data_IF_553809106099
#
_entry.id   IF_553809106099
#
_cell.length_a   1.000
_cell.length_b   1.000
_cell.length_c   1.000
_cell.angle_alpha   90.00
_cell.angle_beta   90.00
_cell.angle_gamma   90.00
#
_symmetry.space_group_name_H-M   'P 1'
#
loop_
_entity.id
_entity.type
_entity.pdbx_description
1 polymer ?
#
# COMPACT_ATOMS: atom_id res chain seq x y z
N UNK A 1 -9.64 22.23 10.35
CA UNK A 1 -7.99 22.63 10.28
C UNK A 1 -6.99 21.97 10.69
N UNK A 2 -6.40 21.36 10.37
CA UNK A 2 -5.53 20.19 10.70
C UNK A 2 -3.81 21.50 10.83
N UNK A 3 -3.22 21.15 11.99
CA UNK A 3 -1.64 21.68 12.30
C UNK A 3 -1.06 20.90 12.76
N UNK A 4 0.19 21.25 12.42
CA UNK A 4 1.73 19.53 12.77
C UNK A 4 3.00 20.57 12.61
N UNK A 5 3.96 20.02 13.36
CA UNK A 5 5.32 21.21 13.09
C UNK A 5 6.08 19.47 12.38
N UNK A 6 7.37 19.95 11.98
CA UNK A 6 7.94 18.88 11.22
C UNK A 6 9.27 19.17 12.27
N UNK A 7 9.98 18.24 11.94
CA UNK A 7 12.09 18.56 12.51
C UNK A 7 12.41 17.68 11.46
N UNK A 8 13.60 18.61 10.58
CA UNK A 8 14.12 17.10 9.85
C UNK A 8 15.09 16.26 10.35
N UNK A 9 15.07 15.16 10.18
CA UNK A 9 16.35 14.28 11.07
C UNK A 9 17.61 14.95 11.01
N UNK A 10 17.84 15.75 10.24
CA UNK A 10 19.00 16.18 9.60
C UNK A 10 19.39 15.62 7.99
N UNK A 11 20.58 16.43 7.55
CA UNK A 11 20.94 16.19 6.26
C UNK A 11 22.60 15.81 6.13
N UNK A 12 22.55 14.36 5.44
CA UNK A 12 23.58 13.96 4.95
C UNK A 12 24.09 14.70 3.15
N UNK A 13 25.79 14.67 3.48
CA UNK A 13 26.26 14.92 1.82
C UNK A 13 27.66 14.09 1.90
N UNK A 14 27.17 13.48 0.52
CA UNK A 14 28.30 12.37 0.16
C UNK A 14 29.16 13.34 -0.94
N UNK A 15 30.19 13.45 -0.71
CA UNK A 15 31.32 14.20 -2.30
C UNK A 15 31.27 13.13 -3.03
N UNK A 16 30.81 13.02 -4.52
CA UNK A 16 31.24 12.60 -5.67
C UNK A 16 32.05 13.36 -6.87
N UNK A 17 33.30 13.48 -7.19
CA UNK A 17 33.62 14.05 -7.93
C UNK A 17 33.68 15.57 -7.49
N UNK A 18 32.96 16.33 -8.14
CA UNK A 18 32.43 18.17 -7.57
C UNK A 18 31.45 18.46 -7.29
N UNK A 19 30.48 17.32 -6.73
CA UNK A 19 29.39 17.33 -7.03
C UNK A 19 29.42 17.27 -5.31
N UNK A 20 28.23 17.20 -4.60
CA UNK A 20 27.60 16.64 -3.15
C UNK A 20 26.14 16.19 -3.22
N UNK A 21 26.13 14.63 -3.20
CA UNK A 21 24.80 13.71 -3.37
C UNK A 21 24.42 14.46 -1.48
N UNK A 22 22.77 15.04 -1.54
CA UNK A 22 22.30 15.35 -0.26
C UNK A 22 21.38 14.10 0.06
N UNK A 23 21.35 14.04 0.75
CA UNK A 23 20.38 13.04 1.64
C UNK A 23 19.68 13.33 2.59
N UNK A 24 18.51 12.84 3.27
CA UNK A 24 17.74 12.96 4.04
C UNK A 24 17.87 11.17 4.64
N UNK A 25 18.27 10.40 5.67
CA UNK A 25 17.66 9.18 5.91
C UNK A 25 16.38 8.60 5.65
N UNK A 26 16.46 7.85 4.83
CA UNK A 26 14.81 7.10 4.93
C UNK A 26 13.31 8.29 4.04
N UNK A 27 14.20 9.21 3.68
CA UNK A 27 13.46 9.83 2.86
C UNK A 27 13.53 9.56 0.97
N UNK A 28 12.67 10.07 0.35
CA UNK A 28 12.68 10.04 -1.18
C UNK A 28 13.43 11.07 -1.83
N UNK A 29 13.91 11.10 -2.71
CA UNK A 29 14.87 12.25 -3.65
C UNK A 29 14.15 12.70 -4.86
N UNK A 30 14.00 13.89 -5.52
CA UNK A 30 13.78 14.13 -7.04
C UNK A 30 14.23 12.99 -7.76
N UNK A 31 13.57 12.43 -8.88
CA UNK A 31 14.31 11.54 -9.85
C UNK A 31 14.24 12.18 -10.95
N UNK A 32 14.09 12.92 -11.61
CA UNK A 32 14.24 14.02 -12.98
C UNK A 32 15.53 14.04 -12.85
N UNK A 33 15.61 13.00 -14.02
CA UNK A 33 16.83 12.86 -14.76
C UNK A 33 17.67 14.03 -15.15
N UNK A 34 18.85 14.36 -14.91
CA UNK A 34 19.80 15.10 -14.79
C UNK A 34 19.61 16.38 -13.71
N UNK A 35 18.28 17.03 -13.49
CA UNK A 35 17.99 18.13 -12.30
C UNK A 35 18.71 17.64 -11.41
N UNK A 36 19.26 18.73 -10.38
CA UNK A 36 19.55 18.22 -9.22
C UNK A 36 18.94 17.31 -8.20
N UNK A 37 19.70 16.54 -7.58
CA UNK A 37 18.94 15.04 -6.73
C UNK A 37 18.60 15.93 -5.59
N UNK A 38 17.43 16.46 -5.23
CA UNK A 38 16.71 17.61 -4.24
C UNK A 38 16.16 15.97 -2.86
N UNK A 39 16.52 16.09 -1.97
CA UNK A 39 15.31 14.80 -1.31
C UNK A 39 14.28 15.60 -0.84
N UNK A 40 13.27 14.63 -0.47
CA UNK A 40 11.93 15.41 -0.72
C UNK A 40 10.96 14.20 1.05
N UNK A 41 11.03 15.33 1.63
CA UNK A 41 9.55 14.69 2.85
C UNK A 41 8.48 13.88 2.76
N UNK A 42 7.90 13.32 2.78
CA UNK A 42 6.52 12.75 2.43
C UNK A 42 5.56 12.40 3.65
N UNK A 43 4.46 13.18 3.97
CA UNK A 43 3.59 12.86 4.93
C UNK A 43 2.33 12.56 4.34
N UNK A 44 1.76 11.73 5.03
CA UNK A 44 -0.33 11.33 4.75
C UNK A 44 -0.70 12.19 6.46
N UNK A 45 -1.48 12.42 5.62
CA UNK A 45 -2.22 13.28 6.64
C UNK A 45 -3.89 13.51 6.55
N UNK A 46 -4.30 13.02 7.73
CA UNK A 46 -5.94 12.81 7.62
C UNK A 46 -6.62 13.99 7.30
N UNK A 47 -7.51 14.14 6.60
CA UNK A 47 -8.24 15.40 6.40
C UNK A 47 -9.73 15.07 6.28
N UNK A 48 -10.67 15.90 6.51
CA UNK A 48 -12.20 16.05 6.82
C UNK A 48 -12.72 15.41 5.00
N UNK A 49 -14.10 14.87 5.25
CA UNK A 49 -14.40 15.23 3.91
C UNK A 49 -14.61 16.79 2.91
N UNK A 50 -13.40 16.98 1.69
CA UNK A 50 -13.60 17.98 1.69
C UNK A 50 -13.37 18.71 0.10
N UNK A 51 -13.79 19.61 -0.20
CA UNK A 51 -13.46 19.69 -1.97
C UNK A 51 -12.13 19.99 -2.16
N UNK A 52 -11.72 21.23 -1.72
CA UNK A 52 -10.14 21.84 -1.38
C UNK A 52 -9.31 21.94 -0.44
N UNK A 53 -8.05 21.48 -0.30
CA UNK A 53 -7.20 21.74 1.02
C UNK A 53 -6.54 22.89 0.73
N UNK A 54 -6.57 23.75 1.53
CA UNK A 54 -5.19 24.82 1.57
C UNK A 54 -3.87 24.82 2.52
N UNK A 55 -2.97 24.76 1.63
CA UNK A 55 -1.62 23.85 2.38
C UNK A 55 -1.30 25.26 3.00
N UNK A 56 -1.05 25.93 3.67
CA UNK A 56 -0.27 27.18 4.57
C UNK A 56 0.67 26.61 5.34
N UNK A 57 2.31 27.22 5.00
CA UNK A 57 3.64 26.78 5.19
C UNK A 57 4.00 27.86 6.20
N UNK A 58 4.92 27.72 7.43
CA UNK A 58 5.46 28.43 7.98
C UNK A 58 6.69 28.20 8.62
N UNK A 59 7.85 28.13 7.79
CA UNK A 59 9.32 27.73 8.27
C UNK A 59 9.80 28.27 9.38
N UNK A 60 10.62 27.84 10.09
CA UNK A 60 10.29 28.25 11.24
C UNK A 60 12.51 28.41 12.11
N UNK A 61 13.12 28.02 10.55
CA UNK A 61 14.47 28.56 10.59
C UNK A 61 14.97 28.44 9.23
N UNK A 62 16.11 28.62 9.23
CA UNK A 62 16.55 28.38 7.43
C UNK A 62 18.46 28.35 8.23
N UNK A 63 19.18 27.54 7.05
CA UNK A 63 20.43 27.27 7.05
C UNK A 63 20.84 27.48 5.95
N UNK A 64 22.28 27.87 5.44
CA UNK A 64 23.11 28.37 4.33
C UNK A 64 24.46 27.89 3.88
N UNK A 65 24.23 27.17 2.61
CA UNK A 65 25.74 26.31 2.51
C UNK A 65 25.78 26.46 1.35
N UNK A 66 27.55 27.62 1.10
CA UNK A 66 28.14 27.78 0.03
C UNK A 66 28.99 26.87 -0.22
N UNK A 67 29.42 27.35 -1.74
CA UNK A 67 30.13 26.36 -2.45
C UNK A 67 29.76 24.97 -2.93
N UNK A 68 28.99 24.56 -2.89
CA UNK A 68 27.84 23.36 -2.84
C UNK A 68 26.98 22.94 -4.27
N UNK A 69 27.52 22.08 -5.14
CA UNK A 69 26.87 21.67 -6.41
C UNK A 69 26.15 20.43 -5.99
N UNK A 70 24.58 20.63 -6.52
CA UNK A 70 23.88 19.27 -5.71
C UNK A 70 24.18 18.07 -7.01
N UNK A 71 24.59 17.05 -6.68
CA UNK A 71 24.61 15.76 -7.69
C UNK A 71 23.79 15.41 -8.50
N UNK A 72 23.69 15.60 -10.06
CA UNK A 72 21.96 14.91 -10.72
C UNK A 72 21.38 14.05 -10.69
N UNK A 73 20.25 14.17 -10.40
CA UNK A 73 19.46 12.55 -10.11
C UNK A 73 20.23 11.82 -11.92
N UNK A 74 20.56 10.54 -11.59
CA UNK A 74 20.70 9.83 -12.53
C UNK A 74 20.01 9.36 -13.17
N UNK A 75 20.38 8.72 -14.76
CA UNK A 75 19.39 7.55 -14.86
C UNK A 75 19.43 6.31 -15.10
N UNK A 76 18.83 5.39 -14.73
CA UNK A 76 18.47 3.86 -14.24
C UNK A 76 18.59 3.00 -15.42
N UNK A 77 20.00 2.84 -16.13
CA UNK A 77 19.87 1.95 -17.25
C UNK A 77 20.19 0.26 -17.17
N UNK A 78 19.50 -0.42 -17.86
CA UNK A 78 19.93 -1.92 -17.55
C UNK A 78 21.63 -2.19 -18.11
N UNK A 79 22.29 -2.30 -17.36
CA UNK A 79 23.90 -3.12 -17.40
C UNK A 79 23.51 -5.20 -17.43
N UNK A 80 23.96 -5.53 -18.24
CA UNK A 80 24.44 -7.08 -18.44
C UNK A 80 25.72 -7.48 -17.31
N UNK A 81 25.69 -8.31 -16.21
CA UNK A 81 26.69 -8.89 -15.24
C UNK A 81 27.03 -10.01 -15.87
N UNK A 82 28.24 -10.39 -15.64
CA UNK A 82 28.95 -11.65 -15.66
C UNK A 82 28.02 -12.81 -15.67
N UNK A 83 27.25 -13.61 -16.61
CA UNK A 83 26.31 -14.49 -16.18
C UNK A 83 25.22 -14.17 -16.82
N UNK A 84 24.98 -13.29 -17.62
CA UNK A 84 23.64 -12.92 -17.79
C UNK A 84 22.70 -12.33 -17.20
N UNK A 85 22.89 -11.87 -16.35
CA UNK A 85 21.92 -11.35 -14.99
C UNK A 85 21.80 -9.74 -15.78
N UNK A 86 20.68 -9.55 -15.71
CA UNK A 86 20.23 -7.51 -15.82
C UNK A 86 19.84 -6.71 -14.63
N UNK A 87 20.89 -6.20 -14.53
CA UNK A 87 20.63 -5.29 -13.27
C UNK A 87 20.44 -3.51 -13.84
N UNK A 88 20.08 -3.02 -12.74
CA UNK A 88 19.67 -1.56 -13.25
C UNK A 88 21.19 -0.65 -12.65
N UNK A 89 21.76 0.04 -13.07
CA UNK A 89 22.84 0.86 -12.69
C UNK A 89 22.75 2.37 -13.21
N UNK A 90 22.79 3.21 -12.74
CA UNK A 90 22.90 4.50 -12.30
C UNK A 90 24.01 4.70 -13.32
N UNK A 91 23.81 5.63 -14.60
CA UNK A 91 24.24 6.36 -15.32
C UNK A 91 24.26 7.65 -15.31
N UNK A 92 25.48 8.89 -15.10
CA UNK A 92 25.46 10.06 -15.05
C UNK A 92 24.22 10.57 -15.76
N UNK A 93 23.57 11.29 -15.60
CA UNK A 93 23.02 12.77 -16.58
C UNK A 93 22.94 14.01 -16.04
N UNK A 94 23.00 14.92 -16.82
CA UNK A 94 23.29 16.26 -16.46
C UNK A 94 22.57 17.37 -17.29
N UNK A 95 21.60 17.68 -16.70
CA UNK A 95 20.65 18.47 -17.56
C UNK A 95 21.40 20.09 -17.35
N UNK A 96 22.14 20.63 -18.49
CA UNK A 96 23.25 21.62 -18.53
C UNK A 96 21.94 23.25 -18.26
N UNK A 97 20.69 23.45 -18.65
CA UNK A 97 19.96 24.13 -18.78
C UNK A 97 19.48 24.24 -16.92
N UNK A 98 19.21 23.22 -16.45
CA UNK A 98 19.00 23.06 -15.55
C UNK A 98 19.85 23.83 -14.36
N UNK A 99 21.08 23.64 -14.28
CA UNK A 99 22.30 23.78 -13.97
C UNK A 99 23.11 25.32 -14.24
N UNK A 100 22.73 25.72 -15.40
CA UNK A 100 22.67 27.15 -15.75
C UNK A 100 21.49 28.17 -15.34
N UNK A 101 20.55 27.75 -14.43
CA UNK A 101 19.42 28.56 -14.13
C UNK A 101 19.61 29.23 -12.57
N UNK A 102 19.47 30.59 -13.01
CA UNK A 102 19.72 31.41 -11.72
C UNK A 102 18.72 31.60 -11.13
N UNK A 103 17.99 30.42 -10.06
CA UNK A 103 16.78 30.45 -9.71
C UNK A 103 16.78 29.27 -8.80
N UNK A 104 16.02 29.05 -7.86
CA UNK A 104 15.87 28.40 -6.88
C UNK A 104 15.52 27.18 -7.11
N UNK A 105 15.85 25.62 -7.13
CA UNK A 105 15.47 24.68 -7.36
C UNK A 105 14.91 23.90 -6.23
N UNK A 106 13.78 22.97 -6.56
CA UNK A 106 12.65 22.84 -6.89
C UNK A 106 11.54 24.25 -6.85
N UNK A 107 12.34 25.56 -6.04
CA UNK A 107 11.87 26.84 -6.06
C UNK A 107 10.36 26.64 -5.41
N UNK A 108 9.50 25.68 -5.40
CA UNK A 108 8.37 25.01 -4.26
C UNK A 108 9.22 24.11 -2.89
N UNK A 109 8.22 25.06 -1.98
CA UNK A 109 8.80 24.54 -0.66
C UNK A 109 7.81 23.33 -0.05
N UNK A 110 6.66 23.37 -0.42
CA UNK A 110 5.81 22.34 -0.12
C UNK A 110 4.29 22.49 -0.71
N UNK A 111 4.09 21.15 -1.53
CA UNK A 111 2.98 21.08 -1.75
C UNK A 111 2.04 19.93 -1.37
N UNK A 112 0.40 19.74 -1.96
CA UNK A 112 -0.42 18.84 -1.77
C UNK A 112 -0.63 17.83 -2.88
N UNK A 113 0.17 16.61 -2.63
CA UNK A 113 -0.11 15.61 -3.60
C UNK A 113 -1.79 15.45 -3.92
N UNK A 114 -1.90 14.06 -4.90
CA UNK A 114 -3.46 13.96 -5.12
C UNK A 114 -4.29 13.32 -3.96
N UNK A 115 -5.38 13.88 -3.56
CA UNK A 115 -6.11 13.31 -2.56
C UNK A 115 -6.43 11.38 -2.55
N UNK A 116 -6.91 10.64 -1.67
CA UNK A 116 -7.13 9.21 -1.35
C UNK A 116 -7.61 8.84 -0.17
N UNK A 117 -8.44 7.99 -0.54
CA UNK A 117 -8.83 7.29 1.13
C UNK A 117 -7.77 6.13 1.59
N UNK A 118 -7.88 5.73 3.22
CA UNK A 118 -7.33 4.58 3.03
C UNK A 118 -8.52 4.18 3.78
N UNK A 119 -9.22 3.06 3.69
CA UNK A 119 -10.90 2.79 4.00
C UNK A 119 -12.00 3.85 3.81
N UNK A 120 -12.49 4.29 4.88
CA UNK A 120 -13.18 5.30 5.44
C UNK A 120 -12.22 6.78 5.02
N UNK A 121 -11.19 6.63 6.13
CA UNK A 121 -10.33 7.37 6.14
C UNK A 121 -9.43 8.78 4.89
N UNK A 122 -10.21 9.59 4.38
CA UNK A 122 -9.39 10.69 3.76
C UNK A 122 -8.46 11.33 3.94
N UNK A 123 -7.50 11.18 3.00
CA UNK A 123 -6.27 11.45 3.15
C UNK A 123 -5.38 12.34 2.37
N UNK A 124 -4.61 13.36 2.45
CA UNK A 124 -3.69 13.90 1.36
C UNK A 124 -2.16 14.09 1.77
N UNK A 125 -1.74 13.27 0.87
CA UNK A 125 -0.16 13.64 1.19
C UNK A 125 0.44 15.08 0.41
N UNK A 126 1.50 15.35 1.59
CA UNK A 126 1.95 16.61 1.46
C UNK A 126 3.90 16.24 0.82
N UNK A 127 4.33 16.99 0.52
CA UNK A 127 5.51 17.17 0.01
C UNK A 127 6.19 17.93 0.52
N UNK A 128 7.16 17.74 1.39
CA UNK A 128 8.02 19.03 1.59
C UNK A 128 9.60 18.82 1.17
N UNK A 129 9.81 20.25 0.82
CA UNK A 129 11.37 20.31 -0.03
C UNK A 129 11.92 20.89 0.90
N UNK A 130 12.52 20.17 1.94
CA UNK A 130 13.65 20.94 2.89
C UNK A 130 14.88 21.60 2.52
N UNK A 131 15.24 21.39 1.37
CA UNK A 131 16.39 21.68 0.57
C UNK A 131 15.93 22.48 -0.74
N UNK A 132 16.75 23.96 -0.76
CA UNK A 132 16.65 24.57 -2.24
C UNK A 132 17.92 25.32 -2.39
N UNK A 133 17.81 24.66 -3.74
CA UNK A 133 19.85 24.76 -4.72
C UNK A 133 19.42 26.03 -5.53
N UNK A 134 20.47 26.86 -5.43
CA UNK A 134 20.74 27.63 -6.68
C UNK A 134 21.72 27.04 -7.17
N UNK A 135 22.00 27.02 -8.88
CA UNK A 135 22.68 25.84 -9.67
C UNK A 135 24.00 26.88 -9.62
N UNK A 136 23.82 28.47 -10.15
CA UNK A 136 24.48 29.45 -10.45
C UNK A 136 25.48 30.25 -9.20
N UNK A 137 24.58 30.14 -8.14
CA UNK A 137 25.34 30.69 -7.04
C UNK A 137 25.87 29.38 -6.01
N UNK A 138 25.89 28.23 -6.21
CA UNK A 138 26.38 27.11 -5.88
C UNK A 138 25.82 27.16 -4.51
N UNK A 139 24.64 27.60 -4.08
CA UNK A 139 24.39 27.25 -2.93
C UNK A 139 22.81 26.58 -2.33
N UNK A 140 23.26 26.05 -1.29
CA UNK A 140 21.71 25.84 -0.72
C UNK A 140 21.11 26.43 0.75
N UNK A 141 19.79 26.34 0.55
CA UNK A 141 19.05 27.05 1.43
C UNK A 141 18.68 25.67 1.92
N UNK A 142 18.51 25.23 3.52
CA UNK A 142 18.13 23.88 4.23
C UNK A 142 17.40 24.51 5.23
N UNK A 143 16.32 23.92 5.17
CA UNK A 143 15.11 24.57 6.25
C UNK A 143 14.84 23.40 7.46
N UNK A 144 15.39 23.16 8.73
CA UNK A 144 15.80 21.68 9.68
C UNK A 144 14.07 22.39 10.37
N UNK A 145 13.06 22.68 10.26
CA UNK A 145 11.77 23.10 10.91
C UNK A 145 10.69 24.14 10.61
N UNK A 146 9.81 23.79 10.51
CA UNK A 146 8.29 24.35 9.88
C UNK A 146 7.13 23.71 10.09
N UNK A 147 6.27 24.73 10.39
CA UNK A 147 4.88 24.47 11.00
C UNK A 147 3.91 24.69 9.41
N UNK A 148 3.31 23.41 9.76
CA UNK A 148 2.37 22.99 8.34
C UNK A 148 1.12 23.64 8.84
N UNK A 149 -0.18 24.12 8.24
CA UNK A 149 -1.38 24.47 8.65
C UNK A 149 -2.05 24.25 7.48
N UNK A 150 -3.59 23.25 7.35
CA UNK A 150 -3.85 22.97 6.37
C UNK A 150 -5.29 23.36 6.87
N UNK A 151 -6.12 23.71 5.95
CA UNK A 151 -7.47 24.91 5.77
C UNK A 151 -8.72 24.24 4.60
N UNK A 152 -9.54 23.82 4.73
CA UNK A 152 -10.52 23.15 4.22
C UNK A 152 -11.63 23.59 3.47
N UNK A 153 -11.83 23.74 2.42
CA UNK A 153 -13.42 24.44 1.75
C UNK A 153 -14.20 23.89 1.93
N UNK A 154 -15.66 23.94 2.01
CA UNK A 154 -16.73 22.92 2.35
C UNK A 154 -16.89 21.66 3.25
N UNK A 155 -16.19 21.37 4.39
CA UNK A 155 -15.56 20.71 5.00
C UNK A 155 -16.78 19.96 5.61
N UNK A 156 -17.08 18.87 5.53
CA UNK A 156 -17.91 18.07 6.31
C UNK A 156 -17.31 16.56 7.45
N UNK A 157 -18.00 16.47 8.12
CA UNK A 157 -17.34 14.99 9.33
C UNK A 157 -16.39 15.73 10.06
N UNK A 158 -15.91 14.14 10.34
CA UNK A 158 -14.68 14.17 11.59
C UNK A 158 -13.24 14.18 10.36
N UNK A 159 -12.13 14.73 11.37
CA UNK A 159 -10.76 14.98 10.62
C UNK A 159 -10.08 13.35 10.56
N UNK A 160 -10.24 12.63 11.59
CA UNK A 160 -10.19 11.19 11.98
C UNK A 160 -11.50 10.46 12.02
N UNK A 161 -11.91 9.52 10.89
CA UNK A 161 -12.81 8.42 10.74
C UNK A 161 -12.80 6.81 11.50
N UNK A 162 -13.28 6.09 11.97
CA UNK A 162 -13.36 4.82 12.34
C UNK A 162 -13.05 3.91 11.00
N UNK A 163 -11.92 3.68 10.78
CA UNK A 163 -11.41 2.48 9.88
C UNK A 163 -11.00 1.21 9.88
N UNK A 164 -12.18 0.64 11.18
CA UNK A 164 -11.82 -0.53 12.07
C UNK A 164 -10.62 -1.39 12.14
N UNK A 165 -10.51 -2.27 11.25
CA UNK A 165 -9.20 -3.05 11.52
C UNK A 165 -7.83 -2.80 10.99
N UNK A 166 -7.93 -1.59 9.71
CA UNK A 166 -6.57 -0.68 9.35
C UNK A 166 -6.28 0.17 10.65
N UNK A 167 -7.52 0.00 11.68
CA UNK A 167 -6.97 1.40 13.14
C UNK A 167 -5.50 2.03 13.20
N UNK A 168 -4.85 0.22 13.73
CA UNK A 168 -3.03 0.95 13.72
C UNK A 168 -2.22 1.00 12.39
N UNK A 169 -2.90 0.13 11.39
CA UNK A 169 -2.19 0.71 10.17
C UNK A 169 -2.35 2.18 9.85
N UNK A 170 -3.26 2.83 9.58
CA UNK A 170 -3.26 4.24 9.69
C UNK A 170 -2.97 5.11 10.74
N UNK A 171 -3.00 4.95 11.52
CA UNK A 171 -2.31 5.18 12.84
C UNK A 171 -0.66 5.38 12.99
N UNK A 172 0.00 4.59 12.37
CA UNK A 172 1.42 4.65 12.29
C UNK A 172 1.73 4.84 10.75
N UNK A 173 0.57 4.95 10.07
CA UNK A 173 1.10 5.70 8.55
C UNK A 173 0.88 7.55 8.71
N UNK A 174 -0.14 7.89 9.15
CA UNK A 174 -0.70 9.17 9.01
C UNK A 174 -0.41 10.39 10.22
N UNK A 175 0.30 11.22 10.16
CA UNK A 175 0.94 12.01 11.30
C UNK A 175 0.17 12.24 12.16
N UNK A 176 -1.39 12.94 11.84
CA UNK A 176 -2.18 13.04 12.71
C UNK A 176 -3.55 12.37 13.23
N UNK A 177 -2.70 10.92 12.67
CA UNK A 177 -4.26 9.94 13.03
C UNK A 177 -4.15 9.54 14.42
N UNK A 178 -5.03 9.71 15.33
CA UNK A 178 -5.09 9.10 16.80
C UNK A 178 -5.95 7.58 16.94
N UNK A 179 -5.11 6.35 16.88
CA UNK A 179 -5.12 4.93 16.55
C UNK A 179 -5.86 5.00 18.10
N UNK A 180 -6.65 4.11 17.80
CA UNK A 180 -7.73 3.17 19.24
C UNK A 180 -7.20 2.22 19.73
N UNK A 181 -6.01 1.47 19.13
CA UNK A 181 -5.44 0.36 19.53
C UNK A 181 -6.22 -1.00 18.81
N UNK A 182 -7.21 -0.56 17.81
CA UNK A 182 -7.48 -1.79 17.34
C UNK A 182 -6.78 -1.87 16.24
N UNK A 183 -6.71 -3.86 15.58
CA UNK A 183 -5.96 -4.04 14.71
C UNK A 183 -6.76 -5.38 14.21
N UNK A 184 -5.91 -6.05 13.33
CA UNK A 184 -5.87 -7.40 12.64
C UNK A 184 -5.56 -8.27 13.51
N UNK A 185 -4.05 -8.12 14.22
CA UNK A 185 -3.37 -9.49 14.77
C UNK A 185 -4.60 -9.61 16.01
N UNK A 186 -4.89 -9.00 16.87
CA UNK A 186 -5.90 -9.15 17.71
C UNK A 186 -7.16 -10.16 16.95
N UNK A 187 -7.77 -11.09 17.75
CA UNK A 187 -8.95 -12.11 17.67
C UNK A 187 -9.72 -11.01 17.32
N UNK A 188 -10.29 -10.72 15.96
CA UNK A 188 -11.47 -9.66 16.44
C UNK A 188 -12.87 -10.36 16.75
N UNK A 189 -12.78 -11.31 17.20
CA UNK A 189 -13.89 -12.29 17.72
C UNK A 189 -13.58 -12.18 19.71
N UNK A 190 -12.93 -11.65 19.86
CA UNK A 190 -12.10 -11.73 21.80
C UNK A 190 -13.38 -11.25 22.65
N UNK A 191 -14.29 -11.89 22.98
CA UNK A 191 -15.39 -11.59 23.32
C UNK A 191 -16.41 -11.65 22.97
N UNK A 192 -16.80 -11.59 21.87
CA UNK A 192 -17.84 -11.58 21.37
C UNK A 192 -18.77 -13.03 21.77
N UNK A 193 -20.35 -13.25 21.43
CA UNK A 193 -20.89 -14.07 22.52
C UNK A 193 -21.34 -15.04 20.75
N UNK A 194 -21.54 -14.37 20.04
CA UNK A 194 -22.00 -15.00 18.45
C UNK A 194 -20.72 -15.36 17.77
N UNK A 195 -21.28 -16.82 17.38
CA UNK A 195 -19.91 -17.67 16.52
C UNK A 195 -19.51 -17.17 15.02
N UNK A 196 -18.61 -17.05 14.17
CA UNK A 196 -18.37 -16.51 13.03
C UNK A 196 -19.24 -18.18 12.64
N UNK A 197 -19.42 -17.90 11.28
CA UNK A 197 -20.35 -18.26 9.82
C UNK A 197 -19.64 -18.94 9.13
N UNK A 198 -19.82 -19.35 8.28
CA UNK A 198 -19.46 -20.16 6.85
C UNK A 198 -21.08 -20.12 5.80
N UNK A 199 -20.51 -19.86 5.07
CA UNK A 199 -21.58 -19.68 3.56
C UNK A 199 -21.42 -19.50 2.07
N UNK A 200 -21.62 -20.41 1.47
CA UNK A 200 -21.75 -20.64 0.04
C UNK A 200 -22.78 -19.41 -0.67
N UNK A 201 -22.37 -18.34 -1.60
CA UNK A 201 -23.11 -17.62 -2.39
C UNK A 201 -22.63 -17.51 -3.80
N UNK A 202 -23.69 -18.48 -4.20
CA UNK A 202 -23.56 -18.51 -6.00
C UNK A 202 -24.36 -17.43 -6.93
N UNK A 203 -24.94 -16.57 -5.97
CA UNK A 203 -25.94 -15.23 -6.81
C UNK A 203 -25.85 -14.32 -6.48
N UNK A 204 -25.71 -12.77 -6.84
CA UNK A 204 -25.54 -11.50 -6.48
C UNK A 204 -26.39 -10.73 -7.71
N UNK A 205 -27.61 -10.65 -7.23
CA UNK A 205 -28.59 -9.80 -8.00
C UNK A 205 -28.48 -8.58 -8.29
N UNK A 206 -27.81 -7.79 -6.65
CA UNK A 206 -27.52 -6.26 -7.21
C UNK A 206 -25.88 -6.18 -7.04
N UNK A 207 -25.15 -7.31 -8.04
CA UNK A 207 -23.71 -7.32 -7.82
C UNK A 207 -22.94 -7.06 -6.38
N UNK A 208 -23.14 -7.44 -5.47
CA UNK A 208 -22.45 -7.48 -4.04
C UNK A 208 -23.12 -8.81 -2.92
N UNK A 209 -22.32 -8.99 -1.88
CA UNK A 209 -22.58 -10.18 -1.00
C UNK A 209 -23.43 -9.55 -0.23
N UNK A 210 -24.89 -10.03 -0.22
CA UNK A 210 -25.71 -9.23 0.46
C UNK A 210 -25.69 -10.12 2.09
N UNK A 211 -24.92 -11.21 2.35
CA UNK A 211 -25.33 -11.99 3.40
C UNK A 211 -23.91 -11.02 4.17
N UNK A 212 -24.13 -10.92 5.58
CA UNK A 212 -22.43 -10.42 6.36
C UNK A 212 -21.44 -10.84 5.90
N UNK A 213 -20.51 -10.54 5.62
CA UNK A 213 -19.18 -10.71 5.11
C UNK A 213 -18.08 -9.88 5.56
N UNK A 214 -17.40 -10.50 6.62
CA UNK A 214 -16.03 -10.08 6.61
C UNK A 214 -15.23 -10.49 6.22
N UNK A 215 -14.89 -11.88 5.46
CA UNK A 215 -14.15 -12.49 4.67
C UNK A 215 -14.50 -13.12 3.85
N UNK A 216 -14.14 -12.80 2.37
CA UNK A 216 -14.77 -13.48 0.75
C UNK A 216 -13.48 -14.12 0.61
N UNK A 217 -14.21 -15.55 0.12
CA UNK A 217 -13.16 -16.25 -0.33
C UNK A 217 -13.89 -16.75 -1.83
N UNK A 218 -12.93 -16.64 -2.56
CA UNK A 218 -12.80 -16.81 -4.36
C UNK A 218 -12.12 -17.81 -4.56
N UNK A 219 -13.03 -18.60 -5.22
CA UNK A 219 -12.79 -20.06 -5.96
C UNK A 219 -12.51 -20.31 -7.61
N UNK A 220 -11.31 -20.62 -7.98
CA UNK A 220 -12.23 -21.10 -9.37
C UNK A 220 -13.54 -22.21 -9.21
N UNK A 221 -14.07 -22.09 -10.69
CA UNK A 221 -15.17 -22.94 -10.40
C UNK A 221 -14.90 -24.58 -10.83
N UNK A 222 -14.32 -24.49 -10.92
CA UNK A 222 -13.16 -26.55 -10.44
C UNK A 222 -13.82 -26.67 -9.42
N UNK A 223 -12.96 -25.65 -8.66
CA UNK A 223 -12.67 -26.46 -7.31
C UNK A 223 -14.45 -26.76 -6.23
N UNK A 224 -15.05 -25.73 -6.99
CA UNK A 224 -16.56 -25.64 -6.16
C UNK A 224 -17.36 -26.74 -6.79
N UNK A 225 -16.89 -27.66 -7.58
CA UNK A 225 -17.51 -28.71 -7.86
C UNK A 225 -16.58 -30.14 -7.60
N UNK A 226 -15.31 -30.26 -7.27
CA UNK A 226 -14.77 -30.79 -6.80
C UNK A 226 -15.06 -30.84 -5.17
N UNK A 227 -15.81 -31.69 -4.84
CA UNK A 227 -16.08 -32.54 -3.67
C UNK A 227 -15.20 -32.20 -2.38
N UNK A 228 -14.09 -32.72 -3.44
CA UNK A 228 -12.85 -33.13 -2.35
C UNK A 228 -12.19 -30.93 -2.02
N UNK A 229 -11.82 -30.70 -2.86
CA UNK A 229 -11.78 -29.21 -2.85
C UNK A 229 -12.33 -28.43 -1.83
N UNK A 230 -13.62 -28.44 -2.85
CA UNK A 230 -14.36 -27.83 -1.82
C UNK A 230 -14.68 -28.07 -0.26
N UNK A 231 -14.24 -29.17 0.12
CA UNK A 231 -14.98 -29.91 1.27
C UNK A 231 -13.59 -29.18 2.30
N UNK A 232 -12.62 -29.22 1.50
CA UNK A 232 -11.39 -28.77 2.54
C UNK A 232 -11.12 -27.19 2.26
N UNK A 233 -11.76 -26.60 1.65
CA UNK A 233 -12.10 -25.02 1.61
C UNK A 233 -12.66 -24.46 2.56
N UNK A 234 -14.15 -24.96 2.67
CA UNK A 234 -14.87 -25.04 3.70
C UNK A 234 -14.19 -25.73 5.23
N UNK A 235 -13.17 -26.37 5.16
CA UNK A 235 -12.45 -26.87 6.34
C UNK A 235 -11.76 -25.17 7.01
N UNK A 236 -10.79 -24.57 5.46
CA UNK A 236 -10.11 -23.23 6.29
C UNK A 236 -11.15 -22.13 5.91
N UNK A 237 -12.42 -21.92 6.28
CA UNK A 237 -13.39 -20.98 6.28
C UNK A 237 -14.23 -21.15 7.67
N UNK A 238 -14.69 -22.53 7.84
CA UNK A 238 -14.85 -22.86 9.55
C UNK A 238 -14.27 -22.35 10.09
N UNK A 239 -12.47 -22.87 10.55
CA UNK A 239 -11.55 -22.35 11.02
C UNK A 239 -11.46 -21.12 11.38
N UNK A 240 -11.52 -19.89 10.06
CA UNK A 240 -11.09 -18.38 10.06
C UNK A 240 -12.93 -17.89 10.91
N UNK A 241 -13.61 -18.71 10.75
CA UNK A 241 -14.87 -18.68 11.22
C UNK A 241 -14.69 -18.81 12.91
N UNK A 242 -14.36 -19.71 13.06
CA UNK A 242 -14.13 -20.40 14.86
C UNK A 242 -12.93 -19.79 15.31
N UNK A 243 -11.67 -19.35 14.60
CA UNK A 243 -10.88 -18.76 15.44
C UNK A 243 -10.69 -17.45 15.25
N UNK A 244 -11.44 -16.38 14.57
CA UNK A 244 -11.33 -15.31 14.25
C UNK A 244 -13.07 -14.49 14.52
N UNK A 245 -13.71 -15.35 14.95
CA UNK A 245 -15.24 -15.02 14.64
C UNK A 245 -15.93 -14.55 13.32
N UNK A 246 -14.99 -14.49 12.16
CA UNK A 246 -15.70 -14.16 10.78
C UNK A 246 -17.37 -14.74 10.26
N UNK A 247 -17.58 -14.14 9.89
CA UNK A 247 -18.40 -14.53 8.91
C UNK A 247 -18.13 -14.45 7.24
N UNK A 248 -17.84 -15.72 6.82
CA UNK A 248 -16.89 -15.79 5.97
C UNK A 248 -17.72 -16.52 4.64
N UNK A 249 -17.74 -15.46 3.97
CA UNK A 249 -18.58 -15.91 2.64
C UNK A 249 -17.01 -16.68 1.55
N UNK A 250 -17.85 -17.70 0.87
CA UNK A 250 -17.23 -18.63 -0.12
C UNK A 250 -18.09 -18.21 -1.07
N UNK A 251 -17.29 -17.98 -2.96
CA UNK A 251 -18.07 -17.92 -3.95
C UNK A 251 -17.09 -18.35 -5.54
N UNK A 252 -17.55 -18.31 -6.19
CA UNK A 252 -17.07 -18.92 -7.13
C UNK A 252 -17.04 -17.99 -8.23
N UNK A 253 -15.70 -18.29 -8.95
CA UNK A 253 -15.37 -17.11 -10.69
C UNK A 253 -16.73 -17.13 -11.19
N UNK A 254 -17.80 -17.86 -11.33
CA UNK A 254 -18.49 -18.08 -12.65
C UNK A 254 -19.81 -17.35 -12.13
N UNK A 255 -20.15 -17.56 -10.44
CA UNK A 255 -21.20 -16.73 -10.11
C UNK A 255 -21.23 -15.29 -10.00
N UNK A 256 -19.33 -15.15 -9.61
CA UNK A 256 -19.57 -13.39 -9.92
C UNK A 256 -19.22 -12.70 -11.53
N UNK A 257 -19.02 -13.61 -12.53
CA UNK A 257 -19.26 -13.12 -13.97
C UNK A 257 -20.40 -13.07 -14.25
N UNK A 258 -21.15 -14.63 -13.73
CA UNK A 258 -22.76 -14.29 -14.46
C UNK A 258 -23.26 -12.61 -13.53
N UNK A 259 -23.02 -12.28 -12.52
CA UNK A 259 -23.63 -11.45 -11.80
C UNK A 259 -23.61 -9.57 -12.66
N UNK A 260 -22.51 -9.59 -13.14
CA UNK A 260 -22.77 -8.37 -14.00
C UNK A 260 -22.75 -8.82 -15.72
N UNK A 261 -23.63 -7.87 -16.08
CA UNK A 261 -23.96 -8.42 -17.79
C UNK A 261 -22.98 -7.92 -18.77
N UNK A 262 -23.09 -8.86 -19.84
CA UNK A 262 -21.71 -8.77 -21.17
C UNK A 262 -21.72 -7.05 -21.52
N UNK A 263 -23.29 -6.23 -21.34
CA UNK A 263 -23.59 -5.69 -22.15
C UNK A 263 -22.39 -4.28 -21.27
N UNK A 264 -21.75 -4.94 -20.20
CA UNK A 264 -21.13 -3.32 -19.34
C UNK A 264 -19.69 -3.27 -20.24
N UNK A 265 -19.05 -4.86 -20.84
CA UNK A 265 -17.66 -4.81 -21.55
C UNK A 265 -16.70 -5.08 -20.78
N UNK A 266 -17.43 -5.34 -19.60
CA UNK A 266 -15.83 -5.65 -18.02
C UNK A 266 -15.06 -7.05 -18.58
N UNK A 267 -13.75 -6.81 -18.46
CA UNK A 267 -13.21 -8.32 -18.22
C UNK A 267 -13.14 -8.84 -16.68
N UNK A 268 -12.87 -10.10 -16.67
CA UNK A 268 -12.97 -10.93 -16.06
C UNK A 268 -12.77 -10.34 -14.42
N UNK A 269 -11.60 -10.12 -14.51
CA UNK A 269 -10.80 -9.18 -13.32
C UNK A 269 -11.97 -8.06 -12.81
N UNK A 270 -12.30 -7.15 -13.54
CA UNK A 270 -12.97 -5.71 -13.43
C UNK A 270 -14.44 -6.30 -12.75
N UNK A 271 -15.23 -7.36 -13.46
CA UNK A 271 -15.72 -8.25 -12.35
C UNK A 271 -15.85 -8.71 -11.08
N UNK A 272 -14.25 -9.15 -10.70
CA UNK A 272 -14.16 -9.85 -9.43
C UNK A 272 -13.82 -7.89 -8.34
N UNK A 273 -13.22 -7.09 -9.58
CA UNK A 273 -12.92 -5.99 -8.49
C UNK A 273 -14.29 -5.09 -8.33
N UNK A 274 -15.55 -5.11 -9.35
CA UNK A 274 -16.85 -4.69 -8.79
C UNK A 274 -17.27 -5.27 -7.33
N UNK A 275 -17.49 -6.67 -7.83
CA UNK A 275 -17.76 -7.47 -6.54
C UNK A 275 -17.46 -6.65 -5.23
N UNK A 276 -16.15 -6.69 -5.07
CA UNK A 276 -15.20 -6.36 -4.17
C UNK A 276 -15.35 -5.01 -3.40
N UNK A 277 -15.56 -3.98 -4.86
CA UNK A 277 -16.11 -2.53 -4.57
C UNK A 277 -17.47 -2.68 -3.83
N UNK A 278 -18.23 -3.16 -4.59
CA UNK A 278 -19.72 -2.89 -4.13
C UNK A 278 -20.01 -3.78 -2.73
N UNK A 279 -19.19 -4.97 -2.60
CA UNK A 279 -19.18 -5.56 -1.32
C UNK A 279 -18.93 -4.29 -0.05
N UNK A 280 -17.79 -4.46 -0.34
CA UNK A 280 -17.13 -3.09 0.73
C UNK A 280 -18.17 -1.84 1.05
N UNK A 281 -19.03 -1.34 0.12
CA UNK A 281 -19.52 -0.15 -0.21
C UNK A 281 -20.98 -0.67 0.39
N UNK A 282 -21.51 -1.20 0.12
CA UNK A 282 -22.88 -1.92 0.51
C UNK A 282 -22.92 -2.98 1.26
N UNK A 283 -22.32 -3.62 1.86
CA UNK A 283 -22.42 -5.47 2.00
C UNK A 283 -22.54 -4.67 3.79
N UNK A 284 -22.52 -5.54 4.46
CA UNK A 284 -22.19 -5.31 5.94
C UNK A 284 -21.37 -6.44 6.58
N UNK A 285 -20.37 -6.05 7.18
CA UNK A 285 -19.58 -7.53 8.22
C UNK A 285 -19.45 -7.02 9.33
N UNK A 286 -19.99 -7.61 10.35
CA UNK A 286 -20.09 -7.40 11.52
C UNK A 286 -18.51 -7.50 12.81
N UNK A 287 -17.90 -8.36 12.27
CA UNK A 287 -16.75 -8.37 13.05
C UNK A 287 -15.19 -7.82 12.32
N UNK A 288 -15.33 -6.67 12.05
CA UNK A 288 -14.74 -5.23 11.63
C UNK A 288 -14.68 -4.01 11.84
N UNK A 289 -15.25 -4.11 13.12
CA UNK A 289 -15.15 -2.75 14.01
C UNK A 289 -16.19 -1.73 12.90
N UNK A 290 -15.73 -1.20 11.64
CA UNK A 290 -16.43 -0.35 10.66
C UNK A 290 -17.55 -0.88 9.77
N UNK A 291 -17.65 -2.13 10.30
CA UNK A 291 -18.83 -2.31 9.25
C UNK A 291 -18.95 -2.86 7.66
N UNK A 292 -17.52 -3.01 7.42
CA UNK A 292 -16.72 -2.84 6.04
C UNK A 292 -16.14 -4.49 5.51
N UNK A 293 -16.21 -4.89 4.24
CA UNK A 293 -15.35 -6.09 4.22
C UNK A 293 -13.70 -5.62 4.51
N UNK A 294 -13.35 -6.57 5.52
CA UNK A 294 -11.83 -6.60 5.68
C UNK A 294 -11.00 -7.45 5.05
N UNK A 295 -11.61 -8.63 4.72
CA UNK A 295 -10.39 -9.30 3.84
C UNK A 295 -10.99 -10.22 2.84
N UNK A 296 -10.32 -10.10 1.59
CA UNK A 296 -10.34 -11.22 0.41
C UNK A 296 -9.45 -11.97 0.33
N UNK A 297 -9.63 -13.72 -0.20
CA UNK A 297 -8.69 -14.15 -0.32
C UNK A 297 -9.15 -15.06 -1.54
N UNK A 298 -8.09 -14.53 -2.62
CA UNK A 298 -7.88 -15.37 -4.07
C UNK A 298 -7.41 -16.72 -3.63
N UNK A 299 -8.07 -17.93 -4.04
CA UNK A 299 -7.85 -19.08 -3.75
C UNK A 299 -8.07 -20.06 -5.09
N UNK A 300 -7.11 -19.23 -5.54
CA UNK A 300 -6.25 -20.55 -7.06
C UNK A 300 -5.42 -19.63 -7.52
N UNK A 301 -4.43 -20.22 -8.56
CA UNK A 301 -3.26 -19.90 -9.28
C UNK A 301 -4.48 -19.18 -10.71
N UNK A 302 -3.36 -18.07 -11.37
CA UNK A 302 -4.12 -17.44 -12.62
C UNK A 302 -4.64 -18.78 -13.74
N UNK A 303 -4.03 -19.71 -13.71
CA UNK A 303 -4.35 -21.11 -14.85
C UNK A 303 -3.95 -22.22 -13.63
N UNK A 304 -5.15 -23.16 -13.92
CA UNK A 304 -5.45 -24.42 -13.23
C UNK A 304 -3.87 -25.52 -14.14
N UNK A 305 -3.72 -26.70 -12.92
CA UNK A 305 -3.11 -27.54 -13.90
C UNK A 305 -3.70 -28.03 -15.14
N UNK A 306 -4.81 -28.52 -14.81
CA UNK A 306 -5.51 -29.22 -16.13
C UNK A 306 -5.85 -28.07 -17.73
N UNK A 307 -4.97 -26.96 -17.29
CA UNK A 307 -5.30 -25.55 -18.40
C UNK A 307 -6.72 -25.15 -18.29
N UNK A 308 -7.62 -25.25 -17.33
CA UNK A 308 -8.63 -24.58 -17.08
C UNK A 308 -8.46 -23.10 -16.23
N UNK A 309 -9.44 -22.14 -16.49
CA UNK A 309 -8.81 -20.73 -16.13
C UNK A 309 -9.48 -20.63 -14.96
N UNK A 310 -8.44 -20.16 -14.18
CA UNK A 310 -8.06 -19.99 -12.50
C UNK A 310 -9.21 -18.62 -11.71
N UNK A 311 -8.15 -17.72 -11.26
CA UNK A 311 -8.39 -16.43 -10.85
C UNK A 311 -7.15 -15.57 -11.12
N UNK A 312 -7.97 -14.62 -12.42
CA UNK A 312 -7.33 -13.91 -12.89
C UNK A 312 -6.57 -12.49 -11.91
N UNK A 313 -5.46 -12.14 -12.27
CA UNK A 313 -4.95 -10.83 -11.66
C UNK A 313 -5.45 -9.60 -12.34
N UNK A 314 -5.60 -8.53 -12.12
CA UNK A 314 -5.28 -7.07 -12.70
C UNK A 314 -3.97 -7.31 -14.14
N UNK A 315 -4.53 -6.10 -14.94
CA UNK A 315 -3.34 -6.54 -15.97
C UNK A 315 -2.02 -6.41 -15.68
N UNK A 316 -1.65 -6.16 -14.73
CA UNK A 316 -0.14 -5.99 -14.30
C UNK A 316 0.68 -6.64 -13.32
N UNK A 317 -0.53 -8.07 -13.16
CA UNK A 317 -0.10 -9.03 -12.78
C UNK A 317 -0.05 -8.87 -10.97
N UNK A 318 -0.96 -7.77 -10.36
CA UNK A 318 -0.63 -7.72 -9.00
C UNK A 318 -1.95 -7.57 -8.49
N UNK A 319 -1.78 -8.29 -7.00
CA UNK A 319 -3.52 -8.34 -6.98
C UNK A 319 -4.00 -7.09 -5.44
N UNK A 320 -2.66 -6.39 -5.52
CA UNK A 320 -3.05 -5.08 -4.71
C UNK A 320 -4.32 -4.60 -4.86
N UNK A 321 -4.54 -4.54 -6.54
CA UNK A 321 -5.49 -3.40 -7.34
C UNK A 321 -6.53 -4.08 -6.86
N UNK A 322 -7.01 -4.69 -6.49
CA UNK A 322 -8.29 -5.03 -6.07
C UNK A 322 -8.54 -4.78 -4.48
N UNK A 323 -7.88 -4.02 -4.00
CA UNK A 323 -7.63 -3.60 -2.97
C UNK A 323 -7.71 -1.75 -2.78
N UNK A 324 -7.68 -0.77 -4.30
CA UNK A 324 -8.18 0.35 -4.21
C UNK A 324 -9.31 0.45 -4.62
N UNK A 325 -10.23 0.82 -3.75
CA UNK A 325 -11.52 1.28 -3.85
C UNK A 325 -11.45 2.15 -4.08
N UNK A 326 -11.18 3.55 -3.99
CA UNK A 326 -11.58 4.88 -4.20
C UNK A 326 -10.98 5.59 -5.02
N UNK A 327 -11.50 5.91 -6.30
CA UNK A 327 -12.10 6.37 -7.61
C UNK A 327 -12.01 7.90 -7.33
N UNK A 328 -10.95 8.42 -7.49
CA UNK A 328 -10.82 10.05 -7.59
C UNK A 328 -11.42 10.54 -9.24
N UNK A 329 -12.70 10.99 -9.11
CA UNK A 329 -13.45 11.26 -10.21
C UNK A 329 -13.15 12.58 -11.44
N UNK A 330 -12.40 13.36 -10.53
CA UNK A 330 -11.54 14.40 -11.00
C UNK A 330 -9.65 14.14 -11.70
N UNK A 331 -9.20 12.80 -10.93
CA UNK A 331 -7.75 12.21 -11.57
C UNK A 331 -8.20 11.29 -12.81
N UNK A 332 -9.29 10.81 -12.66
CA UNK A 332 -10.05 9.53 -13.24
C UNK A 332 -9.24 8.51 -13.27
N UNK A 333 -8.84 7.99 -11.67
CA UNK A 333 -8.22 7.08 -11.85
C UNK A 333 -8.49 6.65 -9.93
N UNK A 334 -8.32 5.17 -10.22
CA UNK A 334 -8.24 4.89 -8.38
C UNK A 334 -7.10 5.86 -7.68
N UNK A 335 -7.35 5.77 -6.66
CA UNK A 335 -6.01 6.04 -5.60
C UNK A 335 -5.05 4.97 -5.26
N UNK A 336 -4.24 5.02 -4.68
CA UNK A 336 -3.00 3.92 -4.47
C UNK A 336 -2.77 3.13 -3.49
N UNK A 337 -3.94 3.23 -2.56
CA UNK A 337 -4.10 2.88 -1.01
C UNK A 337 -5.23 1.83 -1.01
N UNK A 338 -4.51 0.76 -0.23
CA UNK A 338 -5.41 -0.42 -0.55
C UNK A 338 -6.33 -0.04 1.17
N UNK A 339 -7.92 -0.56 0.52
CA UNK A 339 -9.16 -0.53 1.83
C UNK A 339 -9.36 -1.87 2.31
N UNK A 340 -9.00 -2.78 2.23
CA UNK A 340 -8.61 -3.72 2.47
C UNK A 340 -7.84 -5.28 2.20
N UNK A 341 -7.96 -5.69 2.80
CA UNK A 341 -6.42 -7.02 3.07
C UNK A 341 -6.67 -8.15 2.18
N UNK A 342 -5.88 -8.19 1.19
CA UNK A 342 -5.96 -9.33 0.16
C UNK A 342 -4.68 -10.09 0.60
N UNK A 343 -4.83 -11.32 0.00
CA UNK A 343 -4.27 -12.86 -0.39
C UNK A 343 -4.43 -13.87 -1.40
N UNK A 344 -3.41 -14.16 -1.69
CA UNK A 344 -3.65 -15.18 -2.45
C UNK A 344 -3.07 -16.75 -2.09
N UNK A 345 -3.91 -17.93 -2.44
CA UNK A 345 -3.68 -19.05 -2.12
C UNK A 345 -3.24 -19.53 -3.25
N UNK A 346 -2.50 -19.67 -4.07
CA UNK A 346 -1.49 -20.10 -5.69
C UNK A 346 -1.76 -21.62 -5.24
N UNK A 347 -2.77 -21.92 -6.01
CA UNK A 347 -2.83 -23.67 -5.85
C UNK A 347 -3.60 -24.07 -7.11
N UNK A 348 -3.66 -24.79 -8.26
CA UNK A 348 -3.87 -24.97 -9.71
C UNK A 348 -4.33 -26.73 -9.35
N UNK A 349 -4.67 -27.42 -8.46
CA UNK A 349 -5.53 -28.56 -8.00
C UNK A 349 -5.54 -28.92 -6.55
N UNK A 350 -6.80 -30.29 -6.51
CA UNK A 350 -6.41 -30.51 -5.29
C UNK A 350 -6.05 -30.55 -4.18
N UNK A 351 -4.79 -31.46 -4.56
CA UNK A 351 -3.54 -32.21 -3.59
C UNK A 351 -2.82 -30.45 -2.96
N UNK A 352 -2.51 -29.25 -3.88
CA UNK A 352 -2.27 -28.53 -3.28
C UNK A 352 -3.02 -27.47 -2.18
N UNK A 353 -4.41 -27.98 -2.59
CA UNK A 353 -5.39 -27.31 -1.77
C UNK A 353 -5.10 -27.79 -0.06
N UNK A 354 -5.49 -29.08 -0.34
CA UNK A 354 -5.30 -29.92 0.45
C UNK A 354 -3.79 -29.30 1.56
N UNK A 355 -2.85 -29.33 0.59
CA UNK A 355 -1.53 -29.17 1.14
C UNK A 355 -1.50 -27.65 2.10
N UNK A 356 -2.14 -26.64 1.14
CA UNK A 356 -1.82 -24.90 1.60
C UNK A 356 -2.91 -24.66 2.83
N UNK A 357 -3.88 -25.66 2.79
CA UNK A 357 -5.04 -25.38 4.13
C UNK A 357 -4.20 -26.33 5.11
N UNK A 358 -4.23 -27.63 4.65
CA UNK A 358 -3.39 -28.27 6.31
C UNK A 358 -1.95 -27.34 6.80
N UNK A 359 -1.10 -26.83 6.11
CA UNK A 359 -0.49 -25.46 6.67
C UNK A 359 -1.09 -24.42 7.75
N UNK A 360 -2.09 -24.22 6.76
CA UNK A 360 -3.14 -22.98 7.96
C UNK A 360 -3.34 -23.50 9.01
N UNK A 361 -4.43 -24.27 8.66
CA UNK A 361 -5.00 -25.08 10.08
C UNK A 361 -4.03 -25.48 11.28
N UNK A 362 -2.74 -25.57 10.90
CA UNK A 362 -2.26 -26.42 11.76
C UNK A 362 -0.76 -25.21 12.16
N UNK A 363 -0.95 -24.07 11.67
CA UNK A 363 0.18 -23.41 12.20
C UNK A 363 -1.02 -22.30 13.32
N UNK A 364 0.14 -23.05 14.77
CA UNK A 364 -0.32 -22.65 16.04
C UNK A 364 0.86 -21.82 16.03
N UNK A 365 0.32 -20.38 17.05
CA UNK A 365 1.36 -20.16 17.90
C UNK A 365 1.95 -20.69 18.80
N UNK A 366 2.35 -21.44 18.62
CA UNK A 366 2.96 -22.37 19.40
C UNK A 366 4.46 -22.05 20.39
N UNK A 367 4.86 -22.14 21.22
CA UNK A 367 6.57 -21.54 21.99
C UNK A 367 7.40 -22.50 21.26
N UNK A 368 7.67 -23.19 19.69
CA UNK A 368 8.20 -24.06 19.50
C UNK A 368 9.92 -23.04 18.75
N UNK A 369 11.03 -23.44 19.39
CA UNK A 369 12.37 -22.84 18.98
C UNK A 369 12.94 -22.14 18.27
N UNK A 370 12.34 -22.90 16.97
CA UNK A 370 12.64 -21.90 15.77
C UNK A 370 11.74 -21.16 15.39
N UNK A 371 10.46 -20.49 16.31
CA UNK A 371 10.32 -19.06 15.86
C UNK A 371 10.94 -17.99 16.11
N UNK A 372 11.77 -18.31 17.01
CA UNK A 372 12.87 -16.83 17.29
C UNK A 372 13.51 -16.79 16.66
N UNK A 373 13.80 -17.63 15.38
CA UNK A 373 14.96 -17.71 14.72
C UNK A 373 14.52 -17.14 13.36
N UNK A 374 14.73 -15.64 12.93
CA UNK A 374 14.55 -14.76 12.08
C UNK A 374 15.68 -15.09 10.98
N UNK A 375 15.73 -15.63 9.90
CA UNK A 375 16.37 -15.36 8.75
C UNK A 375 16.66 -14.48 7.67
N UNK A 376 17.45 -13.88 7.89
CA UNK A 376 17.86 -12.39 6.91
C UNK A 376 18.74 -13.03 5.86
N UNK A 377 17.94 -12.75 4.18
CA UNK A 377 18.70 -13.02 3.13
C UNK A 377 18.98 -11.64 2.63
N UNK A 378 19.94 -11.25 2.63
CA UNK A 378 20.50 -9.51 1.50
C UNK A 378 21.10 -9.78 0.48
N UNK A 379 20.56 -9.48 -0.36
CA UNK A 379 20.76 -9.56 -2.35
C UNK A 379 22.20 -8.53 -2.23
N UNK A 380 23.50 -8.49 -2.35
CA UNK A 380 24.46 -7.43 -2.72
C UNK A 380 24.16 -7.26 -4.13
N UNK A 381 24.04 -6.03 -4.28
CA UNK A 381 23.86 -6.15 -6.10
C UNK A 381 25.94 -5.19 -5.95
N UNK A 382 26.47 -5.99 -6.90
CA UNK A 382 28.11 -6.54 -6.99
C UNK A 382 28.60 -5.36 -7.18
N UNK A 383 27.80 -3.79 -6.92
CA UNK A 383 29.06 -2.21 -7.10
C UNK A 383 29.77 -1.97 -6.12
N UNK A 384 28.62 -1.69 -5.08
CA UNK A 384 29.81 -1.29 -3.43
C UNK A 384 29.73 -2.45 -2.59
N UNK A 385 30.56 -2.61 -1.97
CA UNK A 385 30.74 -3.16 -1.23
C UNK A 385 31.77 -2.18 0.25
N UNK A 386 31.25 -1.39 0.63
CA UNK A 386 31.43 -0.77 2.07
C UNK A 386 30.67 -1.83 2.91
N UNK A 387 30.64 -3.46 3.46
CA UNK A 387 29.70 -3.12 4.34
C UNK A 387 29.75 -2.28 5.72
N UNK A 388 28.76 -1.58 5.99
CA UNK A 388 27.48 -1.21 7.15
C UNK A 388 27.44 -2.34 7.59
N UNK A 389 28.57 -2.81 9.19
CA UNK A 389 28.02 -3.94 9.90
C UNK A 389 26.60 -3.32 10.74
N UNK A 390 25.49 -3.40 10.16
CA UNK A 390 24.31 -3.04 11.16
C UNK A 390 23.63 -4.27 11.47
N UNK A 391 24.78 -4.85 12.59
CA UNK A 391 23.60 -5.67 13.35
C UNK A 391 22.35 -5.16 14.07
N UNK A 392 21.36 -5.20 13.42
CA UNK A 392 19.90 -5.19 14.12
C UNK A 392 20.41 -6.08 15.31
N UNK A 393 21.11 -5.03 16.43
CA UNK A 393 20.45 -5.08 18.16
C UNK A 393 19.48 -5.01 17.90
N UNK A 394 18.05 -5.83 18.04
CA UNK A 394 16.65 -5.76 18.68
C UNK A 394 17.27 -6.01 19.95
N UNK A 395 16.63 -4.79 20.91
CA UNK A 395 16.95 -4.68 22.30
C UNK A 395 15.18 -5.49 23.09
#
# INVERSE_FOLDING_TARGET
MVEFEIVVPGMYSTAINSFNRVEIKNHLRLDSVGFPEIPVISYLVAIPSCDSVNLNLTLLDSIRFNDVIIYPSPELVPDTLTGGAIVLVEEFSYDTTAYNSDEWFPGTIAETMDKGAIRDQNVVRILFYPVQFNPVDKEILAYSKAKFTLTFSNASGSINKDVGIFNEVVGNTIINYNSNGLNASVSCGAGLEESGTIKWVTSFPNGYVEDSCDYLIIVPSSFHTDTIAKSVIESLAQHRADFNGFSVVMTKTSSIYSAFPDSLYLEDFEKIMMLIKNTFENGTAYHTYDGKLAYVNLFGDVELQDGSPGIPTYSEGYDVYFTQLTYDSIAGKYDVYPDLMIGRCPVSNTAQVKNIVHKILHYKPDTLAWKNNMLNVVGTEAADIVISYAMLELD
#
